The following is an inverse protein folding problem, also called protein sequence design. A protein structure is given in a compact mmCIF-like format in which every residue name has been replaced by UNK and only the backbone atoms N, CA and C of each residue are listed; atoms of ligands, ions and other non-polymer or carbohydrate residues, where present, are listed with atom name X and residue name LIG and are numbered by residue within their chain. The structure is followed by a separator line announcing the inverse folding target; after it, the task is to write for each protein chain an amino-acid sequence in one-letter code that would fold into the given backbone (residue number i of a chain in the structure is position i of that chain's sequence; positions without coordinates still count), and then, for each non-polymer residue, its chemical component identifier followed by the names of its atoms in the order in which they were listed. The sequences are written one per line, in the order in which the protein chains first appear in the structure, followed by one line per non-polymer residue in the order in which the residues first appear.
data_IF_521578492162
#
_entry.id   IF_521578492162
#
_cell.length_a   1.000
_cell.length_b   1.000
_cell.length_c   1.000
_cell.angle_alpha   90.00
_cell.angle_beta   90.00
_cell.angle_gamma   90.00
#
_symmetry.space_group_name_H-M   'P 1'
#
loop_
_entity.id
_entity.type
_entity.pdbx_description
1 polymer ?
#
# COMPACT_ATOMS: atom_id res chain seq x y z
N UNK A 1 -11.24 23.03 -15.33
CA UNK A 1 -12.50 23.02 -14.08
C UNK A 1 -12.66 21.34 -14.37
N UNK A 2 -12.24 21.03 -13.44
CA UNK A 2 -13.11 19.58 -13.06
C UNK A 2 -13.45 20.37 -11.72
N UNK A 3 -14.34 20.42 -11.26
CA UNK A 3 -14.09 21.27 -10.19
C UNK A 3 -15.15 19.95 -9.02
N UNK A 4 -14.41 19.73 -8.09
CA UNK A 4 -14.74 18.28 -6.64
C UNK A 4 -16.12 18.92 -6.15
N UNK A 5 -16.87 20.19 -5.92
CA UNK A 5 -17.47 21.08 -5.55
C UNK A 5 -18.78 20.96 -5.80
N UNK A 6 -18.99 19.48 -6.48
CA UNK A 6 -20.64 18.94 -6.97
C UNK A 6 -20.81 17.37 -6.95
N UNK A 7 -21.61 17.31 -5.96
CA UNK A 7 -22.49 16.25 -5.31
C UNK A 7 -21.75 14.99 -4.86
N UNK A 8 -22.22 15.12 -3.50
CA UNK A 8 -21.62 13.43 -2.40
C UNK A 8 -21.18 14.11 -1.50
N UNK A 9 -21.75 13.67 -0.48
CA UNK A 9 -21.25 13.50 1.01
C UNK A 9 -19.54 12.82 1.35
N UNK A 10 -18.52 13.74 1.33
CA UNK A 10 -17.43 13.54 1.25
C UNK A 10 -17.07 12.89 2.69
N UNK A 11 -16.44 12.11 2.59
CA UNK A 11 -15.62 11.22 3.10
C UNK A 11 -14.93 11.75 4.81
N UNK A 12 -14.19 13.10 4.32
CA UNK A 12 -13.68 13.89 5.15
C UNK A 12 -14.34 15.43 5.07
N UNK A 13 -14.13 16.50 5.81
CA UNK A 13 -14.25 17.82 5.42
C UNK A 13 -13.37 18.29 4.52
N UNK A 14 -14.70 18.98 4.07
CA UNK A 14 -13.74 19.69 2.63
C UNK A 14 -12.80 21.14 3.56
N UNK A 15 -13.09 21.37 4.51
CA UNK A 15 -12.26 22.65 5.01
C UNK A 15 -10.11 21.52 5.35
N UNK A 16 -10.91 20.38 5.68
CA UNK A 16 -9.73 19.46 6.05
C UNK A 16 -8.90 19.30 4.93
N UNK A 17 -9.53 18.90 3.78
CA UNK A 17 -9.02 18.59 2.17
C UNK A 17 -8.66 20.06 1.99
N UNK A 18 -8.99 21.36 2.32
CA UNK A 18 -8.11 22.36 1.87
C UNK A 18 -7.24 22.79 2.47
N UNK A 19 -7.09 22.64 3.52
CA UNK A 19 -6.15 23.13 4.61
C UNK A 19 -4.67 21.87 4.08
N UNK A 20 -5.27 20.61 3.46
CA UNK A 20 -4.11 19.66 2.97
C UNK A 20 -3.43 20.26 1.88
N UNK A 21 -4.62 20.66 0.68
CA UNK A 21 -4.20 21.01 -0.24
C UNK A 21 -3.34 22.46 -0.54
N UNK A 22 -3.20 23.60 0.41
CA UNK A 22 -2.59 24.67 1.00
C UNK A 22 -1.25 24.83 1.21
N UNK A 23 -1.45 23.15 1.86
CA UNK A 23 -0.04 22.62 2.44
C UNK A 23 0.61 21.90 1.43
N UNK A 24 0.87 21.34 0.47
CA UNK A 24 1.27 20.69 -0.74
C UNK A 24 2.41 21.12 -1.29
N UNK A 25 2.79 22.59 -1.28
CA UNK A 25 4.02 22.92 -1.57
C UNK A 25 5.28 22.76 -0.81
N UNK A 26 5.13 22.08 0.28
CA UNK A 26 6.24 22.02 1.30
C UNK A 26 6.63 20.42 0.95
N UNK A 27 5.98 19.84 0.17
CA UNK A 27 6.37 18.06 -0.31
C UNK A 27 6.71 18.44 -1.54
N UNK A 28 8.12 18.65 -1.82
CA UNK A 28 8.49 18.88 -3.51
C UNK A 28 8.93 17.19 -3.47
N UNK A 29 8.73 16.65 -4.87
CA UNK A 29 9.39 15.68 -5.38
C UNK A 29 10.55 15.93 -5.75
N UNK A 30 11.32 14.69 -4.78
CA UNK A 30 12.84 14.00 -5.27
C UNK A 30 13.19 13.45 -6.27
N UNK A 31 12.37 12.60 -7.15
CA UNK A 31 12.56 11.85 -7.69
C UNK A 31 11.28 11.08 -8.27
N UNK A 32 11.03 11.39 -9.82
CA UNK A 32 10.11 10.68 -10.72
C UNK A 32 10.39 9.32 -11.06
N UNK A 33 9.62 8.20 -11.17
CA UNK A 33 9.70 7.09 -12.05
C UNK A 33 8.06 6.95 -13.37
N UNK A 34 8.18 5.98 -14.26
CA UNK A 34 7.73 5.39 -14.78
C UNK A 34 6.15 6.54 -15.40
N UNK A 35 6.90 7.92 -16.09
CA UNK A 35 5.78 8.49 -16.42
C UNK A 35 5.14 9.34 -15.45
N UNK A 36 5.70 9.48 -14.32
CA UNK A 36 5.42 10.33 -12.97
C UNK A 36 4.41 9.57 -12.27
N UNK A 37 4.45 8.12 -12.80
CA UNK A 37 3.17 7.05 -11.53
C UNK A 37 3.84 6.95 -10.58
N UNK A 38 5.24 6.86 -10.08
CA UNK A 38 6.39 6.83 -8.99
C UNK A 38 6.77 8.29 -8.79
N UNK A 39 6.62 8.55 -7.70
CA UNK A 39 6.99 10.24 -6.50
C UNK A 39 7.88 9.68 -5.53
N UNK A 40 8.83 9.67 -5.12
CA UNK A 40 9.75 9.94 -3.75
C UNK A 40 9.60 11.33 -3.53
N UNK A 41 9.41 11.41 -1.94
CA UNK A 41 9.66 12.95 -1.73
C UNK A 41 10.64 12.94 -0.84
N UNK A 42 11.47 11.88 -0.26
CA UNK A 42 12.08 11.89 1.10
C UNK A 42 13.31 10.63 0.59
N UNK A 43 14.59 11.01 0.88
CA UNK A 43 15.66 9.86 0.88
C UNK A 43 15.67 9.19 1.85
N UNK A 44 15.93 8.23 1.95
CA UNK A 44 15.60 6.98 2.98
C UNK A 44 17.13 7.26 4.15
N UNK A 45 16.27 7.04 5.50
CA UNK A 45 17.14 7.36 6.39
C UNK A 45 17.40 6.30 7.50
N UNK A 46 18.52 5.81 7.51
CA UNK A 46 18.63 4.62 8.17
C UNK A 46 18.54 4.26 9.24
N UNK A 47 18.08 5.39 10.08
CA UNK A 47 17.57 5.02 11.68
C UNK A 47 16.18 4.93 11.44
N UNK A 48 15.35 4.82 10.58
CA UNK A 48 13.74 5.31 10.61
C UNK A 48 13.24 3.89 10.14
N UNK A 49 12.05 3.60 10.56
CA UNK A 49 11.31 2.07 9.92
C UNK A 49 10.73 2.93 9.05
N UNK A 50 9.79 1.96 8.32
CA UNK A 50 9.43 2.10 6.90
C UNK A 50 8.57 1.10 6.64
N UNK A 51 7.14 1.73 6.33
CA UNK A 51 6.11 0.53 6.06
C UNK A 51 5.51 0.72 4.64
N UNK A 52 4.89 -0.30 3.56
CA UNK A 52 4.16 -0.32 2.34
C UNK A 52 2.76 -0.62 2.69
N UNK A 53 2.01 0.21 2.61
CA UNK A 53 0.69 -0.61 1.49
C UNK A 53 0.54 -0.51 0.77
N UNK A 54 0.12 -1.67 0.12
CA UNK A 54 -0.41 -2.04 -1.53
C UNK A 54 -1.67 -2.49 -1.84
N UNK A 55 -2.28 -1.49 -3.00
CA UNK A 55 -3.82 -2.11 -2.89
C UNK A 55 -3.48 -2.76 -4.58
N UNK A 56 -3.41 -3.99 -5.03
CA UNK A 56 -2.78 -4.48 -6.41
C UNK A 56 -4.31 -5.19 -7.05
N UNK A 57 -4.46 -3.95 -8.17
CA UNK A 57 -5.57 -4.22 -9.00
C UNK A 57 -5.42 -5.48 -10.24
N UNK A 58 -6.39 -6.21 -10.39
CA UNK A 58 -6.53 -7.42 -11.33
C UNK A 58 -5.96 -7.53 -12.56
N UNK A 59 -5.41 -6.65 -12.93
CA UNK A 59 -5.13 -6.24 -14.26
C UNK A 59 -5.68 -6.95 -15.26
N UNK A 60 -7.10 -6.91 -14.98
CA UNK A 60 -8.37 -7.50 -16.05
C UNK A 60 -8.96 -6.06 -16.00
N UNK A 61 -8.75 -5.05 -16.37
CA UNK A 61 -9.77 -3.84 -16.70
C UNK A 61 -9.02 -2.66 -16.60
N UNK A 62 -9.36 -1.39 -16.58
CA UNK A 62 -9.26 -0.17 -16.30
C UNK A 62 -8.66 0.45 -15.00
N UNK A 63 -8.33 -0.92 -14.13
CA UNK A 63 -7.91 -0.50 -12.47
C UNK A 63 -6.53 -0.36 -12.45
N UNK A 64 -6.01 0.16 -11.33
CA UNK A 64 -4.73 0.73 -11.07
C UNK A 64 -4.29 0.56 -9.74
N UNK A 65 -2.87 -0.37 -9.54
CA UNK A 65 -2.11 -0.85 -8.87
C UNK A 65 -1.34 0.43 -8.07
N UNK A 66 -2.15 0.35 -7.04
CA UNK A 66 -1.21 1.49 -6.40
C UNK A 66 -0.72 1.29 -4.83
N UNK A 67 0.88 1.80 -4.13
CA UNK A 67 0.87 1.73 -2.73
C UNK A 67 1.91 2.94 -2.64
N UNK A 68 1.91 2.98 -1.36
CA UNK A 68 2.39 4.28 -0.48
C UNK A 68 3.40 3.54 0.11
N UNK A 69 4.36 4.08 0.83
CA UNK A 69 5.50 3.85 1.70
C UNK A 69 5.28 4.99 2.32
N UNK A 70 5.58 5.08 4.09
CA UNK A 70 5.51 5.87 4.99
C UNK A 70 6.10 5.51 5.72
N UNK A 71 6.68 6.78 7.07
CA UNK A 71 7.55 6.13 8.59
C UNK A 71 6.78 5.84 9.25
N UNK A 72 7.04 5.76 10.27
CA UNK A 72 6.08 5.67 11.76
C UNK A 72 5.16 6.66 11.96
N UNK A 73 5.88 7.66 11.97
CA UNK A 73 5.03 8.78 12.17
C UNK A 73 4.10 9.45 10.92
N UNK A 74 3.60 8.49 10.09
CA UNK A 74 2.88 8.66 8.90
C UNK A 74 3.37 9.82 7.60
N UNK A 75 4.59 9.91 7.29
CA UNK A 75 5.22 11.20 6.32
C UNK A 75 5.38 9.87 5.19
N UNK A 76 4.76 10.43 4.30
CA UNK A 76 4.71 9.86 2.68
C UNK A 76 6.49 10.34 2.53
N UNK A 77 6.91 8.97 2.13
CA UNK A 77 8.28 8.83 1.62
C UNK A 77 8.10 8.60 -0.12
N UNK A 78 7.41 7.56 -0.73
CA UNK A 78 7.11 7.30 -1.97
C UNK A 78 5.41 7.03 -1.73
N UNK A 79 5.21 7.43 -2.83
CA UNK A 79 3.66 6.78 -4.29
C UNK A 79 4.41 6.28 -5.10
N UNK A 80 2.96 5.45 -5.63
CA UNK A 80 3.11 5.08 -6.68
C UNK A 80 1.92 4.80 -6.82
N UNK A 81 1.16 5.16 -8.28
CA UNK A 81 -0.35 4.88 -8.71
C UNK A 81 -0.09 4.82 -10.26
N UNK A 82 -0.44 3.30 -10.81
CA UNK A 82 -0.32 3.40 -12.43
C UNK A 82 -1.04 1.76 -12.68
N UNK A 83 -0.63 1.82 -13.97
CA UNK A 83 -0.94 0.22 -14.80
C UNK A 83 0.74 -0.72 -15.00
N UNK A 84 0.77 -1.58 -14.18
CA UNK A 84 1.65 -2.78 -14.88
C UNK A 84 1.32 -4.25 -14.30
N UNK A 85 1.80 -5.11 -15.37
CA UNK A 85 1.65 -6.47 -14.78
C UNK A 85 1.96 -6.78 -13.13
N UNK A 86 1.24 -7.66 -12.58
CA UNK A 86 1.61 -8.21 -11.61
C UNK A 86 2.99 -8.23 -10.97
N UNK A 87 3.31 -9.09 -11.74
CA UNK A 87 5.22 -9.64 -11.17
C UNK A 87 5.89 -8.06 -11.73
N UNK A 88 5.78 -7.50 -12.34
CA UNK A 88 5.84 -5.99 -12.42
C UNK A 88 6.23 -5.02 -10.93
N UNK A 89 5.00 -5.35 -10.64
CA UNK A 89 4.18 -4.57 -9.51
C UNK A 89 5.31 -4.88 -8.29
N UNK A 90 5.22 -6.29 -8.02
CA UNK A 90 5.38 -7.21 -6.98
C UNK A 90 7.01 -6.97 -7.07
N UNK A 91 7.76 -6.55 -8.00
CA UNK A 91 9.29 -6.16 -7.80
C UNK A 91 9.66 -5.21 -7.64
N UNK A 92 8.52 -3.87 -8.04
CA UNK A 92 8.82 -2.31 -7.99
C UNK A 92 8.22 -2.54 -6.27
N UNK A 93 7.46 -2.71 -5.42
CA UNK A 93 6.89 -3.21 -4.26
C UNK A 93 8.80 -3.77 -3.43
N UNK A 94 9.21 -5.11 -3.97
CA UNK A 94 10.14 -5.59 -3.30
C UNK A 94 11.43 -4.17 -3.58
N UNK A 95 11.82 -3.80 -4.29
CA UNK A 95 12.90 -3.00 -4.91
C UNK A 95 12.63 -1.88 -4.04
N UNK A 96 11.76 -1.14 -3.59
CA UNK A 96 11.24 0.08 -3.05
C UNK A 96 11.15 -0.18 -1.22
N UNK A 97 10.60 -1.20 -1.17
CA UNK A 97 10.71 -1.64 0.73
C UNK A 97 11.96 -2.11 0.51
N UNK A 98 12.87 -2.64 -0.33
CA UNK A 98 14.31 -2.82 0.34
C UNK A 98 15.48 -1.33 0.26
N UNK A 99 15.06 -0.63 -0.69
CA UNK A 99 15.22 0.76 -0.12
C UNK A 99 15.20 1.62 0.61
N UNK A 100 14.31 1.13 1.40
CA UNK A 100 13.34 2.02 2.70
C UNK A 100 13.78 1.25 3.64
N UNK A 101 14.89 0.65 3.90
CA UNK A 101 15.55 -0.16 4.76
C UNK A 101 14.86 -1.51 5.71
N UNK A 102 14.02 -2.38 4.33
CA UNK A 102 13.20 -3.65 4.44
C UNK A 102 12.36 -3.17 4.76
N UNK A 103 11.53 -2.18 4.50
CA UNK A 103 9.99 -1.80 4.96
C UNK A 103 9.14 -2.95 5.19
N UNK A 104 8.31 -2.95 5.95
CA UNK A 104 7.34 -3.97 6.33
C UNK A 104 6.13 -3.30 5.38
N UNK A 105 5.99 -4.74 4.23
CA UNK A 105 5.35 -4.68 2.84
C UNK A 105 4.05 -4.91 3.12
N UNK A 106 2.89 -4.50 3.49
CA UNK A 106 1.32 -5.04 3.73
C UNK A 106 0.76 -5.22 2.13
N UNK A 107 0.60 -6.16 1.39
CA UNK A 107 -0.40 -5.62 0.30
C UNK A 107 -1.76 -6.28 0.86
N UNK A 108 -2.65 -6.27 0.09
CA UNK A 108 -3.88 -6.27 0.54
C UNK A 108 -4.35 -7.50 -0.08
N UNK A 109 -4.84 -8.30 1.00
CA UNK A 109 -5.42 -9.58 0.56
C UNK A 109 -6.74 -9.96 -0.16
N UNK A 110 -6.47 -9.62 -1.73
CA UNK A 110 -7.45 -10.57 -2.67
C UNK A 110 -6.69 -11.06 -3.07
N UNK A 111 -7.56 -11.85 -4.32
CA UNK A 111 -7.03 -12.96 -4.94
C UNK A 111 -5.45 -12.77 -5.85
N UNK A 112 -5.03 -11.43 -6.35
CA UNK A 112 -3.76 -10.89 -7.07
C UNK A 112 -2.99 -10.38 -6.04
N UNK A 113 -3.28 -10.00 -4.88
CA UNK A 113 -2.66 -9.74 -3.43
C UNK A 113 -1.89 -10.58 -2.99
N UNK A 114 -2.19 -12.17 -3.52
CA UNK A 114 -2.01 -13.26 -2.99
C UNK A 114 -0.96 -13.62 -4.05
N UNK A 115 -0.88 -13.46 -4.92
CA UNK A 115 0.29 -13.45 -6.28
C UNK A 115 1.26 -12.67 -6.11
N UNK A 116 0.91 -11.81 -5.77
CA UNK A 116 2.19 -10.55 -5.45
C UNK A 116 2.87 -11.10 -3.83
N UNK A 117 2.00 -11.20 -3.13
CA UNK A 117 2.73 -12.05 -1.42
C UNK A 117 3.45 -13.35 -2.19
N UNK A 118 3.27 -13.94 -3.05
CA UNK A 118 4.21 -15.27 -3.68
C UNK A 118 5.05 -14.78 -4.13
N UNK A 119 4.66 -13.91 -5.20
CA UNK A 119 6.78 -13.57 -5.51
C UNK A 119 7.52 -12.49 -4.83
N UNK A 120 6.99 -11.71 -4.01
CA UNK A 120 8.03 -11.60 -2.52
C UNK A 120 8.80 -12.27 -1.99
N UNK A 121 7.83 -13.24 -1.70
CA UNK A 121 8.23 -14.46 -0.90
C UNK A 121 9.37 -15.47 -1.37
N UNK A 122 8.97 -16.00 -2.79
CA UNK A 122 10.17 -16.41 -3.86
C UNK A 122 11.15 -15.69 -3.68
N UNK A 123 11.30 -14.32 -3.80
CA UNK A 123 12.44 -13.13 -3.90
C UNK A 123 13.10 -13.14 -2.47
N UNK A 124 12.50 -13.85 -1.44
CA UNK A 124 13.14 -13.37 -0.24
C UNK A 124 12.81 -12.81 0.58
N UNK A 125 11.91 -11.93 0.12
CA UNK A 125 11.88 -10.57 0.68
C UNK A 125 11.55 -10.92 2.33
N UNK A 126 12.09 -10.46 3.46
CA UNK A 126 12.27 -10.61 4.84
C UNK A 126 11.03 -9.75 5.45
N UNK A 127 10.62 -9.23 5.31
CA UNK A 127 9.91 -8.47 6.04
C UNK A 127 8.06 -7.98 5.61
N UNK A 128 7.84 -9.35 5.29
CA UNK A 128 6.25 -9.44 4.81
C UNK A 128 5.33 -9.10 5.67
N UNK A 129 4.02 -8.60 5.82
CA UNK A 129 3.07 -8.30 6.96
C UNK A 129 1.76 -9.80 6.09
N UNK A 130 1.74 -10.48 7.42
CA UNK A 130 0.66 -11.75 7.59
C UNK A 130 -0.46 -11.14 8.45
N UNK A 131 -1.59 -11.03 8.01
CA UNK A 131 -2.89 -11.32 8.19
C UNK A 131 -3.16 -12.66 9.30
N UNK A 132 -2.83 -12.61 10.57
CA UNK A 132 -3.61 -13.96 11.04
C UNK A 132 -4.88 -14.05 11.19
N UNK A 133 -5.78 -14.68 11.25
CA UNK A 133 -6.93 -15.08 11.26
C UNK A 133 -7.19 -15.99 12.34
N UNK A 134 -7.34 -15.96 13.58
CA UNK A 134 -7.58 -17.41 14.76
C UNK A 134 -8.96 -17.76 14.20
N UNK A 135 -8.63 -18.86 13.52
CA UNK A 135 -9.79 -19.96 13.71
C UNK A 135 -10.19 -20.47 14.38
N UNK A 136 -11.36 -20.06 15.20
CA UNK A 136 -11.76 -20.80 16.50
C UNK A 136 -12.86 -21.49 15.80
N UNK A 137 -11.99 -23.49 15.54
CA UNK A 137 -12.90 -24.77 15.40
C UNK A 137 -13.96 -25.12 16.50
N UNK A 138 -15.15 -25.22 16.46
CA UNK A 138 -16.05 -25.72 17.36
C UNK A 138 -15.85 -27.43 17.79
N UNK A 139 -15.26 -27.43 19.40
CA UNK A 139 -14.84 -28.17 20.02
C UNK A 139 -13.08 -28.27 20.13
N UNK A 140 -12.70 -27.04 19.39
CA UNK A 140 -10.86 -27.39 19.95
C UNK A 140 -10.45 -26.57 20.99
N UNK A 141 -9.93 -26.26 21.88
CA UNK A 141 -9.35 -25.71 23.20
C UNK A 141 -8.59 -24.96 22.98
N UNK A 142 -7.76 -24.89 21.58
CA UNK A 142 -6.64 -23.93 21.17
C UNK A 142 -6.82 -23.54 20.09
N UNK A 143 -6.75 -22.41 19.75
CA UNK A 143 -6.95 -21.25 18.37
C UNK A 143 -6.35 -22.35 17.45
N UNK A 144 -6.75 -22.45 15.97
CA UNK A 144 -5.58 -22.73 14.48
C UNK A 144 -5.45 -21.35 14.46
N UNK A 145 -3.83 -21.13 13.92
CA UNK A 145 -3.61 -19.56 13.20
C UNK A 145 -3.63 -20.16 11.81
N UNK A 146 -4.54 -19.63 11.25
CA UNK A 146 -4.67 -19.39 9.99
C UNK A 146 -3.71 -18.08 9.49
N UNK A 147 -2.69 -17.71 8.91
CA UNK A 147 -1.00 -17.13 8.15
C UNK A 147 -1.76 -17.00 7.23
N UNK A 148 -2.37 -16.32 7.06
CA UNK A 148 -2.89 -15.40 5.45
C UNK A 148 -2.12 -14.35 4.95
N UNK A 149 -1.15 -14.42 3.93
CA UNK A 149 0.02 -12.71 3.69
C UNK A 149 -1.40 -12.09 3.47
N UNK A 150 -1.01 -10.68 4.03
CA UNK A 150 -1.40 -9.53 3.39
C UNK A 150 -2.59 -8.96 4.37
N UNK A 151 -3.07 -7.74 4.01
CA UNK A 151 -4.63 -7.56 4.96
C UNK A 151 -5.83 -7.70 4.15
N UNK A 152 -6.30 -8.10 5.21
CA UNK A 152 -7.94 -8.93 5.17
C UNK A 152 -8.70 -7.62 4.81
N UNK A 153 -9.23 -7.46 3.38
CA UNK A 153 -10.69 -6.16 3.45
C UNK A 153 -11.78 -7.80 3.75
N UNK A 154 -12.47 -7.31 4.65
CA UNK A 154 -14.05 -7.66 4.49
C UNK A 154 -15.01 -6.60 3.91
N UNK A 155 -16.48 -7.23 3.93
CA UNK A 155 -17.60 -6.33 3.30
C UNK A 155 -17.70 -4.97 4.40
N UNK A 156 -17.31 -5.25 5.58
CA UNK A 156 -17.03 -3.96 6.28
C UNK A 156 -16.35 -2.86 6.01
N UNK A 157 -15.21 -2.78 5.23
CA UNK A 157 -14.16 -2.18 4.64
C UNK A 157 -14.56 -1.50 3.40
N UNK A 158 -15.65 -1.61 2.86
CA UNK A 158 -15.93 -1.19 1.42
C UNK A 158 -16.70 0.13 1.26
N UNK A 159 -15.88 1.27 1.89
CA UNK A 159 -16.99 2.47 1.71
C UNK A 159 -17.55 2.87 0.32
#
# INVERSE_FOLDING_TARGET
DGDFLSSGNTVFDMADIKAIEDCLSDYPVLKYRFNRQYRQFNEPDPNKQYFIGADVATGRGSDYSSFTCMDKLGEEQVVYKGRMAVDKYARLLGDTGQLFNFAIVAPESNDVGLAVTSALQSEGYPNLYYYQKLLKKKGKSRPEVDKSPGWLTTQKNRS
#
